data_IF_592711912737
#
_entry.id   IF_592711912737
#
_cell.length_a   1.000
_cell.length_b   1.000
_cell.length_c   1.000
_cell.angle_alpha   90.00
_cell.angle_beta   90.00
_cell.angle_gamma   90.00
#
_symmetry.space_group_name_H-M   'P 1'
#
loop_
_entity.id
_entity.type
_entity.pdbx_description
1 polymer ?
#
# COMPACT_ATOMS: atom_id res chain seq x y z
N UNK A 1 -8.88 8.76 14.08
CA UNK A 1 -8.89 7.53 15.20
C UNK A 1 -10.10 7.40 14.72
N UNK A 2 -11.71 7.54 14.85
CA UNK A 2 -12.62 6.30 14.68
C UNK A 2 -12.97 5.92 13.83
N UNK A 3 -12.55 6.62 12.40
CA UNK A 3 -13.38 6.21 11.29
C UNK A 3 -12.12 5.33 10.98
N UNK A 4 -10.90 5.81 10.96
CA UNK A 4 -10.04 4.13 11.38
C UNK A 4 -9.81 3.01 11.97
N UNK A 5 -10.73 3.15 13.26
CA UNK A 5 -11.27 1.89 13.81
C UNK A 5 -12.32 1.05 13.11
N UNK A 6 -13.15 1.88 12.72
CA UNK A 6 -14.46 1.48 11.49
C UNK A 6 -13.76 0.91 10.18
N UNK A 7 -12.79 1.76 9.89
CA UNK A 7 -12.56 0.64 8.50
C UNK A 7 -11.43 -0.39 8.84
N UNK A 8 -10.95 -0.60 10.12
CA UNK A 8 -9.93 -1.66 9.92
C UNK A 8 -10.77 -3.06 10.59
N UNK A 9 -11.97 -2.69 11.15
CA UNK A 9 -12.85 -3.79 11.48
C UNK A 9 -13.85 -4.26 10.65
N UNK A 10 -14.32 -3.21 10.09
CA UNK A 10 -15.72 -3.47 8.60
C UNK A 10 -15.33 -3.66 7.28
N UNK A 11 -14.15 -3.06 7.05
CA UNK A 11 -13.40 -3.47 5.70
C UNK A 11 -13.20 -5.60 5.65
N UNK A 12 -12.17 -5.86 6.13
CA UNK A 12 -11.98 -6.72 5.50
C UNK A 12 -12.67 -8.00 5.80
N UNK A 13 -14.09 -8.28 6.69
CA UNK A 13 -15.11 -9.02 6.00
C UNK A 13 -15.87 -8.47 5.34
N UNK A 14 -16.06 -7.33 4.89
CA UNK A 14 -16.42 -6.88 3.19
C UNK A 14 -16.05 -7.02 2.15
N UNK A 15 -14.90 -6.71 2.30
CA UNK A 15 -13.97 -7.56 1.30
C UNK A 15 -14.13 -8.92 1.11
N UNK A 16 -14.23 -9.93 2.05
CA UNK A 16 -14.63 -11.24 1.83
C UNK A 16 -15.71 -11.47 1.01
N UNK A 17 -16.79 -10.86 1.94
CA UNK A 17 -18.09 -11.40 1.26
C UNK A 17 -17.69 -10.60 -0.33
N UNK A 18 -17.07 -9.64 -0.36
CA UNK A 18 -17.16 -9.07 -2.11
C UNK A 18 -16.68 -9.57 -2.86
N UNK A 19 -15.65 -10.17 -2.21
CA UNK A 19 -14.38 -11.03 -3.32
C UNK A 19 -15.44 -12.78 -3.73
N UNK A 20 -16.20 -13.15 -2.88
CA UNK A 20 -17.00 -14.24 -3.33
C UNK A 20 -18.33 -14.10 -3.96
N UNK A 21 -18.85 -12.62 -4.14
CA UNK A 21 -19.80 -12.49 -4.60
C UNK A 21 -19.79 -11.72 -5.80
N UNK A 22 -18.72 -11.24 -5.95
CA UNK A 22 -18.43 -10.44 -7.62
C UNK A 22 -17.02 -10.44 -7.87
N UNK A 23 -16.39 -11.66 -7.69
CA UNK A 23 -15.03 -11.92 -8.62
C UNK A 23 -14.31 -11.24 -8.42
N UNK A 24 -13.58 -10.37 -7.44
CA UNK A 24 -12.70 -9.56 -7.61
C UNK A 24 -12.69 -7.98 -8.03
N UNK A 25 -14.12 -7.71 -7.90
CA UNK A 25 -14.30 -6.21 -8.69
C UNK A 25 -14.27 -4.87 -7.75
N UNK A 26 -13.74 -5.02 -6.45
CA UNK A 26 -14.05 -3.86 -6.00
C UNK A 26 -12.78 -3.55 -4.48
N UNK A 27 -12.14 -4.22 -3.79
CA UNK A 27 -11.14 -3.83 -2.84
C UNK A 27 -9.95 -4.68 -3.59
N UNK A 28 -8.55 -3.81 -4.63
CA UNK A 28 -7.51 -4.05 -4.68
C UNK A 28 -6.61 -4.47 -3.16
N UNK A 29 -6.02 -5.48 -3.44
CA UNK A 29 -5.04 -5.64 -2.18
C UNK A 29 -3.86 -4.93 -2.68
N UNK A 30 -3.21 -4.50 -2.14
CA UNK A 30 -1.93 -3.79 -2.18
C UNK A 30 -0.46 -4.83 -2.32
N UNK A 31 0.26 -5.46 -3.05
CA UNK A 31 0.67 -6.97 -3.41
C UNK A 31 2.16 -6.58 -3.17
N UNK A 32 2.47 -7.38 -2.81
CA UNK A 32 4.80 -7.24 -2.62
C UNK A 32 5.42 -7.00 -3.41
N UNK A 33 4.80 -7.02 -4.99
CA UNK A 33 5.27 -6.67 -6.43
C UNK A 33 5.18 -4.52 -6.26
N UNK A 34 3.96 -4.61 -5.87
CA UNK A 34 3.57 -3.29 -5.51
C UNK A 34 4.22 -1.86 -4.65
N UNK A 35 5.13 -2.79 -3.78
CA UNK A 35 6.07 -2.28 -2.80
C UNK A 35 7.02 -1.33 -3.23
N UNK A 36 7.10 -0.15 -3.33
CA UNK A 36 8.05 0.94 -3.50
C UNK A 36 8.93 1.36 -2.47
N UNK A 37 8.24 1.43 -1.16
CA UNK A 37 9.65 1.69 0.20
C UNK A 37 8.56 2.49 1.19
N UNK A 38 9.67 2.22 2.27
CA UNK A 38 9.37 2.49 3.25
C UNK A 38 9.90 4.33 3.79
N UNK A 39 8.86 5.44 3.89
CA UNK A 39 9.14 6.54 4.43
C UNK A 39 8.98 6.94 5.65
N UNK A 40 10.47 7.18 6.47
CA UNK A 40 10.44 7.44 7.75
C UNK A 40 10.00 8.86 7.82
N UNK A 41 8.31 9.30 8.19
CA UNK A 41 8.03 10.37 8.59
C UNK A 41 6.54 10.05 9.36
N UNK A 42 6.10 11.07 9.71
CA UNK A 42 4.71 10.97 9.96
C UNK A 42 3.32 11.38 8.45
N UNK A 43 2.45 11.27 8.68
CA UNK A 43 1.74 11.34 7.75
C UNK A 43 1.27 12.64 6.54
N UNK A 44 1.40 13.73 7.95
CA UNK A 44 1.28 15.00 7.69
C UNK A 44 2.67 15.51 6.70
N UNK A 45 3.98 15.04 7.05
CA UNK A 45 5.22 15.17 6.45
C UNK A 45 4.92 14.71 5.00
N UNK A 46 4.59 13.10 5.18
CA UNK A 46 4.41 12.45 3.84
C UNK A 46 3.39 13.18 2.40
N UNK A 47 1.91 13.76 3.63
CA UNK A 47 1.31 14.35 2.23
C UNK A 47 1.87 15.47 1.78
N UNK A 48 2.57 16.65 2.30
CA UNK A 48 3.52 17.13 1.77
C UNK A 48 4.48 16.95 0.33
N UNK A 49 5.18 15.87 1.05
CA UNK A 49 6.15 15.39 -0.11
C UNK A 49 5.16 14.96 -1.44
N UNK A 50 4.34 14.31 -1.18
CA UNK A 50 3.34 14.12 -2.49
C UNK A 50 2.94 15.14 -3.31
N UNK A 51 2.48 15.92 -2.23
CA UNK A 51 1.83 17.54 -2.68
C UNK A 51 2.83 17.99 -3.92
N UNK A 52 4.10 18.31 -3.11
CA UNK A 52 5.22 18.46 -3.51
C UNK A 52 5.16 17.44 -5.46
N UNK A 53 5.45 16.69 -5.04
CA UNK A 53 5.36 15.52 -6.47
C UNK A 53 4.35 15.65 -7.06
N UNK A 54 3.52 16.09 -6.94
CA UNK A 54 2.06 16.45 -8.11
C UNK A 54 1.43 14.89 -8.07
N UNK A 55 1.18 15.01 -6.65
CA UNK A 55 0.32 13.89 -6.44
C UNK A 55 -1.22 14.25 -5.72
N UNK A 56 -1.98 14.23 -5.93
CA UNK A 56 -3.35 14.57 -5.53
C UNK A 56 -4.65 13.63 -4.71
N UNK A 57 -4.86 13.54 -3.68
CA UNK A 57 -5.47 12.69 -3.17
C UNK A 57 -6.70 11.92 -3.41
N UNK A 58 -6.88 10.24 -3.73
CA UNK A 58 -7.50 9.72 -4.73
C UNK A 58 -8.93 9.67 -3.62
N UNK A 59 -10.04 10.30 -3.34
CA UNK A 59 -10.89 9.92 -2.88
C UNK A 59 -11.89 9.35 -3.15
N UNK A 60 -11.50 7.95 -4.09
CA UNK A 60 -12.61 7.36 -4.33
C UNK A 60 -11.77 5.52 -4.10
N UNK A 61 -10.31 5.52 -4.22
CA UNK A 61 -9.90 4.70 -3.37
C UNK A 61 -9.59 3.89 -1.64
N UNK A 62 -10.29 4.90 -1.20
CA UNK A 62 -10.11 4.95 0.58
C UNK A 62 -10.97 2.88 0.92
N UNK A 63 -10.12 2.16 -0.39
CA UNK A 63 -10.71 0.68 0.35
C UNK A 63 -10.12 -0.37 -0.04
N UNK A 64 -8.58 0.32 -0.13
CA UNK A 64 -7.28 -1.11 -0.10
C UNK A 64 -6.85 -1.29 1.40
N UNK A 65 -6.82 -2.58 0.80
CA UNK A 65 -6.00 -3.63 1.95
C UNK A 65 -5.06 -3.65 1.30
N UNK A 66 -3.41 -4.22 2.47
CA UNK A 66 -2.80 -4.79 2.35
C UNK A 66 -2.70 -6.02 2.71
N UNK A 67 -2.11 -6.89 2.28
CA UNK A 67 -2.05 -8.76 1.98
C UNK A 67 -2.24 -9.28 3.73
N UNK A 68 -1.38 -8.15 4.10
CA UNK A 68 -1.67 -9.25 5.97
C UNK A 68 -2.65 -7.84 6.64
N UNK A 69 -3.91 -7.70 6.08
CA UNK A 69 -5.13 -7.12 6.29
C UNK A 69 -4.80 -5.94 6.80
N UNK A 70 -3.54 -5.19 6.63
CA UNK A 70 -3.55 -3.61 7.51
C UNK A 70 -4.57 -2.67 6.27
N UNK A 71 -5.00 -1.63 6.64
CA UNK A 71 -6.32 -0.74 6.21
C UNK A 71 -5.17 0.46 5.33
N UNK A 72 -5.48 0.56 4.24
CA UNK A 72 -4.60 2.24 3.49
C UNK A 72 -4.93 2.95 4.49
N UNK A 73 -3.66 3.74 4.87
CA UNK A 73 -3.78 5.38 5.13
C UNK A 73 -4.25 6.43 4.96
N UNK A 74 -3.93 6.20 2.93
CA UNK A 74 -3.74 7.03 2.25
C UNK A 74 -4.03 6.77 0.97
N UNK A 75 -4.33 6.73 -0.06
CA UNK A 75 -4.27 6.87 -1.65
C UNK A 75 -4.20 8.25 -2.46
N UNK A 76 -3.10 8.24 -3.24
CA UNK A 76 -2.81 9.18 -3.86
C UNK A 76 -2.39 9.08 -5.71
N UNK A 77 -2.62 10.17 -6.39
CA UNK A 77 -2.51 9.98 -7.87
C UNK A 77 -1.96 10.70 -8.56
N UNK A 78 -0.91 10.39 -9.45
CA UNK A 78 -0.44 11.47 -9.85
C UNK A 78 -0.96 11.22 -11.93
N UNK A 79 -1.00 13.01 -12.46
CA UNK A 79 -1.70 12.44 -14.00
C UNK A 79 -0.85 13.37 -14.08
N UNK A 80 -0.34 13.08 -15.67
CA UNK A 80 0.43 14.26 -16.21
C UNK A 80 -0.55 15.42 -16.67
N UNK A 81 -1.69 15.15 -17.06
CA UNK A 81 -2.92 15.89 -17.63
C UNK A 81 -4.30 15.35 -16.66
N UNK A 82 -5.19 16.23 -17.02
CA UNK A 82 -6.91 15.61 -16.41
C UNK A 82 -7.11 14.65 -17.32
N UNK A 83 -6.42 14.62 -18.81
CA UNK A 83 -7.07 13.81 -19.81
C UNK A 83 -6.09 12.84 -19.99
N UNK A 84 -4.84 12.64 -19.28
CA UNK A 84 -3.84 11.23 -19.17
C UNK A 84 -4.35 10.54 -19.38
N UNK A 85 -3.63 9.30 -20.41
CA UNK A 85 -4.68 7.68 -20.52
C UNK A 85 -4.43 7.11 -19.04
N UNK A 86 -3.03 6.96 -18.78
CA UNK A 86 -2.46 6.72 -17.15
C UNK A 86 -2.46 7.01 -16.51
N UNK A 87 -2.06 7.01 -15.20
CA UNK A 87 -2.13 7.53 -13.93
C UNK A 87 -1.44 6.76 -12.94
N UNK A 88 0.20 7.74 -12.59
CA UNK A 88 0.69 6.80 -11.39
C UNK A 88 -0.14 6.34 -9.82
N UNK A 89 -0.64 5.59 -9.12
CA UNK A 89 -1.40 5.74 -8.22
C UNK A 89 -0.43 5.39 -6.89
N UNK A 90 -0.63 5.89 -6.11
CA UNK A 90 0.10 5.44 -4.65
C UNK A 90 -0.70 5.18 -3.48
N UNK A 91 -0.37 4.08 -3.00
CA UNK A 91 -1.06 3.23 -1.63
C UNK A 91 -0.55 3.52 -0.42
N UNK A 92 -0.47 4.18 0.65
CA UNK A 92 0.34 4.05 1.73
C UNK A 92 -0.54 3.46 2.77
N UNK A 93 0.72 2.97 3.92
CA UNK A 93 0.09 1.93 5.00
C UNK A 93 1.24 2.45 5.89
N UNK A 94 0.28 3.20 7.22
CA UNK A 94 1.26 3.33 8.55
C UNK A 94 1.30 2.29 8.91
N UNK A 95 2.89 2.07 9.54
CA UNK A 95 3.34 0.78 10.50
C UNK A 95 2.89 0.89 11.77
N UNK A 96 2.35 -0.04 12.24
CA UNK A 96 1.98 -0.48 13.43
C UNK A 96 3.03 -0.60 14.47
N UNK A 97 3.90 -1.33 14.48
CA UNK A 97 5.10 -1.47 15.43
C UNK A 97 6.17 -0.62 15.61
N UNK A 98 6.67 0.07 14.12
CA UNK A 98 8.04 1.03 14.34
C UNK A 98 7.20 2.19 13.53
N UNK A 99 8.54 3.46 13.67
CA UNK A 99 8.13 4.73 12.72
C UNK A 99 8.15 3.96 11.75
N UNK A 100 7.23 4.84 10.57
CA UNK A 100 7.12 4.73 9.29
C UNK A 100 6.07 4.34 8.44
N UNK A 101 6.06 4.82 6.88
CA UNK A 101 4.20 4.69 6.39
C UNK A 101 5.23 3.68 5.10
N UNK A 102 4.75 2.75 4.83
CA UNK A 102 4.59 1.53 3.87
C UNK A 102 4.45 1.98 2.46
N UNK A 103 4.75 2.85 1.50
CA UNK A 103 4.12 2.50 0.06
C UNK A 103 4.43 2.02 -1.28
N UNK A 104 2.82 1.75 -1.60
CA UNK A 104 2.83 0.57 -2.65
C UNK A 104 2.19 1.43 -4.00
N UNK A 105 2.98 1.40 -5.19
CA UNK A 105 2.83 2.30 -6.53
C UNK A 105 2.71 1.05 -7.58
N UNK A 106 2.11 1.43 -8.66
CA UNK A 106 1.64 1.10 -9.42
C UNK A 106 0.92 1.97 -10.67
N UNK A 107 1.04 1.67 -11.70
CA UNK A 107 0.90 2.68 -13.35
C UNK A 107 -0.65 1.61 -13.68
N UNK A 108 -1.65 2.36 -13.82
CA UNK A 108 -2.84 2.05 -14.34
C UNK A 108 -3.53 2.98 -14.82
N UNK A 109 -4.31 2.62 -15.82
CA UNK A 109 -5.22 3.36 -16.82
C UNK A 109 -6.03 4.26 -16.02
N UNK A 110 -6.34 5.53 -16.08
CA UNK A 110 -6.82 6.40 -15.47
C UNK A 110 -8.07 6.35 -15.23
N UNK A 111 -9.02 6.47 -13.95
CA UNK A 111 -10.20 6.31 -13.86
C UNK A 111 -10.83 7.76 -14.53
N UNK A 112 -10.90 8.73 -14.55
CA UNK A 112 -11.06 9.32 -15.12
C UNK A 112 -11.71 9.20 -16.88
N UNK A 113 -10.34 9.05 -17.91
CA UNK A 113 -10.86 8.64 -19.44
C UNK A 113 -10.95 6.95 -19.45
N UNK A 114 -10.81 6.22 -18.63
CA UNK A 114 -10.71 5.06 -18.71
C UNK A 114 -11.15 4.35 -17.92
N UNK A 115 -12.52 4.68 -16.87
CA UNK A 115 -13.38 4.26 -15.74
C UNK A 115 -12.99 2.83 -15.83
N UNK A 116 -13.99 1.96 -17.42
CA UNK A 116 -13.72 0.51 -17.33
C UNK A 116 -12.91 -0.34 -17.12
N UNK A 117 -11.73 0.41 -17.82
CA UNK A 117 -10.20 -0.52 -17.86
C UNK A 117 -9.71 -0.11 -16.47
N UNK A 118 -9.99 0.87 -16.07
CA UNK A 118 -9.05 1.09 -14.42
C UNK A 118 -9.84 -0.01 -13.30
N UNK A 119 -11.05 -0.28 -13.70
CA UNK A 119 -11.42 -1.01 -12.90
C UNK A 119 -11.33 -2.64 -13.24
N UNK A 120 -11.00 -3.06 -14.22
CA UNK A 120 -10.34 -4.31 -14.95
C UNK A 120 -9.75 -4.25 -14.94
N UNK A 121 -8.70 -3.51 -14.48
CA UNK A 121 -7.04 -3.79 -14.35
C UNK A 121 -6.26 -3.77 -15.78
N UNK A 122 -6.97 -3.45 -16.75
CA UNK A 122 -6.29 -3.36 -17.95
C UNK A 122 -4.78 -2.16 -17.99
N UNK A 123 -4.16 -2.69 -18.44
CA UNK A 123 -2.51 -2.28 -18.65
C UNK A 123 -2.11 -1.91 -16.94
N UNK A 124 -2.26 -2.54 -16.16
CA UNK A 124 -1.95 -2.58 -14.69
C UNK A 124 -0.53 -2.97 -14.70
N UNK A 125 0.12 -1.88 -14.55
CA UNK A 125 1.91 -2.31 -14.29
C UNK A 125 2.23 -1.99 -12.81
N UNK A 126 2.60 -3.15 -11.93
CA UNK A 126 3.18 -2.47 -10.21
C UNK A 126 4.89 -2.19 -11.01
N UNK A 127 5.45 -2.88 -11.52
CA UNK A 127 6.84 -2.63 -12.12
C UNK A 127 6.90 -1.20 -12.14
N UNK A 128 6.46 -0.85 -13.00
CA UNK A 128 6.66 0.33 -13.99
C UNK A 128 5.95 1.15 -12.86
N UNK A 129 5.21 1.13 -12.38
CA UNK A 129 4.63 2.29 -10.69
C UNK A 129 5.80 2.48 -9.99
N UNK A 130 6.13 1.21 -9.58
CA UNK A 130 7.46 1.33 -8.60
C UNK A 130 8.43 1.92 -8.98
N UNK A 131 9.16 1.71 -10.14
CA UNK A 131 10.22 2.63 -10.89
C UNK A 131 9.62 4.18 -10.58
N UNK A 132 8.62 4.46 -11.08
CA UNK A 132 8.27 5.57 -11.18
C UNK A 132 8.11 6.37 -9.64
N UNK A 133 7.58 5.98 -8.65
CA UNK A 133 7.58 6.46 -7.77
C UNK A 133 9.04 6.52 -7.34
N UNK A 134 9.82 5.53 -6.96
CA UNK A 134 11.33 5.74 -6.65
C UNK A 134 11.65 6.49 -7.00
N UNK A 135 11.90 7.02 -8.35
CA UNK A 135 12.72 7.97 -9.37
C UNK A 135 12.24 9.50 -8.65
N UNK A 136 10.80 9.62 -8.71
CA UNK A 136 10.51 10.47 -7.63
C UNK A 136 10.83 10.92 -6.66
N UNK A 137 10.94 9.98 -5.71
CA UNK A 137 11.32 10.08 -3.99
C UNK A 137 12.43 10.53 -3.96
N UNK A 138 13.75 9.77 -5.00
CA UNK A 138 15.11 9.96 -4.99
C UNK A 138 15.27 11.47 -5.58
N UNK A 139 14.94 12.00 -6.85
CA UNK A 139 14.62 13.37 -7.26
C UNK A 139 14.27 14.11 -6.44
N UNK A 140 13.48 13.83 -5.63
CA UNK A 140 12.66 14.85 -4.37
C UNK A 140 13.83 15.23 -3.22
N UNK A 141 14.34 13.98 -2.52
CA UNK A 141 15.43 13.96 -1.97
C UNK A 141 16.58 14.53 -1.93
N UNK A 142 17.45 14.37 -3.41
CA UNK A 142 18.63 15.49 -3.90
C UNK A 142 17.99 16.65 -3.94
N UNK A 143 16.54 17.62 -3.82
CA UNK A 143 16.44 18.67 -4.43
C UNK A 143 15.85 19.27 -3.35
N UNK A 144 15.39 18.74 -2.10
CA UNK A 144 14.97 19.95 -1.09
C UNK A 144 16.01 19.26 0.29
N UNK A 145 16.22 20.57 0.75
CA UNK A 145 16.77 20.85 2.48
C UNK A 145 16.14 19.85 3.37
N UNK A 146 16.86 18.75 4.24
CA UNK A 146 16.10 17.89 5.21
C UNK A 146 14.93 17.23 4.57
N UNK A 147 15.09 16.00 3.27
CA UNK A 147 14.48 15.20 3.13
C UNK A 147 14.04 14.11 4.24
N UNK A 148 12.49 13.41 3.99
CA UNK A 148 12.60 12.25 5.00
C UNK A 148 13.34 10.86 4.93
N UNK A 149 13.94 10.54 5.67
CA UNK A 149 14.57 8.91 4.94
C UNK A 149 13.82 8.19 4.64
N UNK A 150 14.35 7.52 3.19
CA UNK A 150 13.37 6.02 2.44
C UNK A 150 13.99 5.52 3.03
N UNK A 151 13.62 3.76 2.96
CA UNK A 151 13.93 2.60 2.17
C UNK A 151 13.66 1.47 1.73
N UNK A 152 14.16 1.34 0.31
CA UNK A 152 13.73 0.16 -0.48
C UNK A 152 14.05 -0.97 -0.21
N UNK A 153 13.54 -1.54 1.10
CA UNK A 153 13.63 -3.07 1.68
C UNK A 153 11.97 -3.34 1.69
N UNK A 154 12.32 -4.90 0.88
CA UNK A 154 10.56 -5.05 1.10
C UNK A 154 10.41 -4.87 2.90
N UNK A 155 9.17 -5.05 2.89
CA UNK A 155 8.68 -5.35 4.40
C UNK A 155 8.90 -6.74 4.51
N UNK A 156 9.46 -7.43 6.06
CA UNK A 156 9.57 -8.66 6.13
C UNK A 156 8.39 -9.38 6.51
N UNK A 157 7.70 -9.66 5.74
CA UNK A 157 6.57 -10.22 5.53
C UNK A 157 6.02 -11.23 4.45
N UNK A 158 7.61 -11.51 4.08
CA UNK A 158 7.61 -12.67 3.11
C UNK A 158 7.54 -13.85 3.38
N UNK A 159 7.64 -14.41 4.69
CA UNK A 159 7.53 -16.32 5.08
C UNK A 159 6.14 -16.51 4.84
N UNK A 160 5.31 -15.38 5.26
CA UNK A 160 3.90 -16.01 5.90
C UNK A 160 2.94 -15.40 4.99
N UNK A 161 3.07 -14.41 4.04
CA UNK A 161 1.87 -13.88 3.21
C UNK A 161 0.96 -15.22 2.10
N UNK A 162 1.72 -16.19 1.68
CA UNK A 162 0.96 -17.25 1.17
C UNK A 162 0.11 -18.07 2.32
N UNK A 163 0.23 -18.46 3.88
CA UNK A 163 0.33 -18.95 4.62
C UNK A 163 -1.54 -18.22 5.24
N UNK A 164 -1.13 -16.56 5.14
CA UNK A 164 -2.58 -15.72 5.64
C UNK A 164 -3.35 -15.67 4.20
N UNK A 165 -3.06 -15.67 3.65
CA UNK A 165 -3.97 -15.68 2.12
C UNK A 165 -4.62 -17.23 1.67
N UNK A 166 -4.01 -18.23 2.77
CA UNK A 166 -5.21 -19.18 2.32
C UNK A 166 -5.56 -19.01 3.67
N UNK A 167 -5.69 -18.65 4.88
CA UNK A 167 -6.42 -18.70 6.17
C UNK A 167 -7.53 -17.81 5.77
N UNK A 168 -7.19 -16.45 4.90
CA UNK A 168 -8.33 -15.33 4.27
C UNK A 168 -9.94 -16.38 3.81
N UNK A 169 -9.09 -17.48 3.35
CA UNK A 169 -10.77 -18.16 2.39
C UNK A 169 -11.11 -18.53 3.81
N UNK A 170 -11.04 -19.06 4.52
CA UNK A 170 -11.66 -19.48 6.16
C UNK A 170 -12.23 -18.23 6.81
N UNK A 171 -11.69 -17.57 7.42
CA UNK A 171 -12.22 -16.53 7.85
C UNK A 171 -10.92 -15.10 7.82
N UNK A 172 -11.55 -14.22 7.47
CA UNK A 172 -10.80 -12.93 7.26
C UNK A 172 -10.16 -12.13 9.09
N UNK A 173 -11.22 -12.04 9.57
CA UNK A 173 -10.66 -11.60 11.07
C UNK A 173 -10.16 -12.57 11.79
N UNK A 174 -9.57 -14.17 11.28
CA UNK A 174 -8.64 -14.67 11.98
C UNK A 174 -8.00 -14.73 11.75
N UNK A 175 -7.26 -14.98 9.84
CA UNK A 175 -6.45 -14.40 9.13
C UNK A 175 -5.62 -13.12 10.12
N UNK A 176 -6.49 -11.84 9.69
CA UNK A 176 -5.48 -10.47 9.95
C UNK A 176 -5.37 -10.73 11.64
N UNK A 177 -5.84 -11.73 12.75
CA UNK A 177 -5.16 -11.63 13.89
C UNK A 177 -3.91 -12.99 14.12
N UNK A 178 -4.08 -13.95 13.67
CA UNK A 178 -2.66 -14.76 12.87
C UNK A 178 -1.59 -13.83 12.86
N UNK A 179 -1.83 -13.09 11.47
CA UNK A 179 -0.73 -12.76 10.56
C UNK A 179 0.00 -11.57 11.44
N UNK A 180 -0.24 -10.85 12.60
CA UNK A 180 0.09 -9.77 12.87
C UNK A 180 0.25 -9.99 14.18
N UNK A 181 0.32 -11.88 14.80
CA UNK A 181 0.54 -12.77 15.99
C UNK A 181 2.11 -13.15 15.17
N UNK A 182 2.03 -13.34 13.78
CA UNK A 182 3.31 -14.30 13.50
C UNK A 182 4.19 -12.97 13.56
N UNK A 183 4.15 -12.34 12.32
CA UNK A 183 4.70 -10.74 12.22
C UNK A 183 5.26 -10.48 13.33
N UNK A 184 4.66 -9.81 15.00
CA UNK A 184 5.12 -9.96 15.52
C UNK A 184 6.83 -11.02 16.31
N UNK A 185 6.56 -12.49 16.41
CA UNK A 185 7.10 -13.68 16.64
C UNK A 185 8.46 -13.53 15.94
N UNK A 186 8.14 -13.27 14.24
CA UNK A 186 9.77 -13.09 13.32
C UNK A 186 10.28 -11.63 13.54
N UNK A 187 9.46 -10.47 13.74
CA UNK A 187 10.69 -9.51 14.47
C UNK A 187 11.19 -9.79 15.45
N UNK A 188 10.53 -10.23 16.37
CA UNK A 188 11.45 -10.77 17.89
C UNK A 188 12.20 -11.88 17.54
N UNK A 189 12.22 -12.63 16.77
CA UNK A 189 13.54 -13.86 16.11
C UNK A 189 14.26 -12.69 15.53
N UNK A 190 14.02 -11.69 14.35
CA UNK A 190 15.04 -11.12 13.89
C UNK A 190 16.06 -10.30 14.78
N UNK A 191 15.08 -9.80 15.41
CA UNK A 191 16.00 -9.10 16.65
C UNK A 191 16.99 -9.58 17.63
N UNK A 192 16.92 -11.03 17.83
CA UNK A 192 17.51 -11.87 18.51
C UNK A 192 19.08 -12.95 17.59
N UNK A 193 18.96 -12.57 16.64
CA UNK A 193 20.34 -12.64 15.59
C UNK A 193 21.10 -12.22 15.42
N UNK A 194 22.59 -12.12 15.93
CA UNK A 194 23.60 -11.56 15.25
C UNK A 194 23.37 -10.98 13.89
N UNK A 195 24.18 -9.34 13.71
CA UNK A 195 23.89 -9.31 12.10
C UNK A 195 25.15 -10.08 11.85
N UNK A 196 25.22 -10.66 10.80
CA UNK A 196 25.77 -11.27 10.07
C UNK A 196 26.93 -10.45 9.69
N UNK A 197 27.97 -9.92 9.59
CA UNK A 197 28.96 -8.64 9.25
C UNK A 197 29.29 -9.43 8.22
#
# INVERSE_FOLDING_TARGET
MVATLVRRTLLPPVDTIKDRLFGGFALSHSTEDEYAATVYCDQERLRGVLDELGFSPSLFSALKIRFDGNVEDGSWVRRESLLAENQLHVVTHEREDEPGIDAYAHSERSKITHPVAHYRKVDYDAEAGVEQFRDALEAYVRNVEDPPKFEVRPPHHRTWGWALHLLSFVSTPAAVRIGRGLDRIEKRLASRLPSRG
#
